data_IF_297322900456
#
_entry.id   IF_297322900456
#
_cell.length_a   1.000
_cell.length_b   1.000
_cell.length_c   1.000
_cell.angle_alpha   90.00
_cell.angle_beta   90.00
_cell.angle_gamma   90.00
#
_symmetry.space_group_name_H-M   'P 1'
#
loop_
_entity.id
_entity.type
_entity.pdbx_description
1 polymer ?
#
# COMPACT_ATOMS: atom_id res chain seq x y z
N UNK A 1 3.18 -13.93 50.49
CA UNK A 1 3.69 -12.64 49.58
C UNK A 1 2.60 -12.09 47.97
N UNK A 2 1.26 -11.83 48.48
CA UNK A 2 0.60 -11.32 47.26
C UNK A 2 1.24 -10.25 46.26
N UNK A 3 2.07 -10.55 45.16
CA UNK A 3 2.14 -9.78 44.23
C UNK A 3 1.57 -9.33 43.37
N UNK A 4 0.78 -8.37 43.98
CA UNK A 4 -0.58 -7.06 43.51
C UNK A 4 0.41 -6.49 42.11
N UNK A 5 -0.14 -7.59 40.87
CA UNK A 5 0.63 -6.92 39.63
C UNK A 5 -0.52 -5.32 39.38
N UNK A 6 -0.09 -4.60 39.69
CA UNK A 6 -0.31 -3.46 38.90
C UNK A 6 -0.18 -3.54 37.69
N UNK A 7 -1.17 -3.58 36.45
CA UNK A 7 -0.66 -3.69 35.14
C UNK A 7 0.21 -2.37 34.73
N UNK A 8 1.34 -2.40 34.44
CA UNK A 8 2.02 -1.31 33.88
C UNK A 8 1.44 -0.79 33.01
N UNK A 9 0.74 0.18 32.81
CA UNK A 9 0.44 0.81 31.78
C UNK A 9 1.34 0.41 30.87
N UNK A 10 1.07 0.17 29.42
CA UNK A 10 1.61 -0.29 28.59
C UNK A 10 2.44 1.00 27.93
N UNK A 11 3.70 1.35 28.06
CA UNK A 11 4.51 2.43 27.47
C UNK A 11 5.42 2.06 25.89
N UNK A 12 4.43 2.97 24.91
CA UNK A 12 4.75 2.68 23.55
C UNK A 12 6.24 3.51 23.37
N UNK A 13 7.51 3.23 22.40
CA UNK A 13 8.35 3.42 22.10
C UNK A 13 8.45 5.17 21.35
N UNK A 14 7.15 5.38 21.49
CA UNK A 14 6.70 6.89 21.02
C UNK A 14 6.69 7.61 22.65
N UNK A 15 6.85 7.25 23.24
CA UNK A 15 7.18 7.41 24.59
C UNK A 15 5.95 8.85 24.48
N UNK A 16 6.28 10.20 24.99
CA UNK A 16 5.52 11.48 25.31
C UNK A 16 4.46 11.61 23.56
N UNK A 17 5.25 11.32 22.75
CA UNK A 17 4.71 11.31 21.44
C UNK A 17 3.73 11.28 20.90
N UNK A 18 2.86 9.75 21.62
CA UNK A 18 2.19 8.51 21.33
C UNK A 18 1.00 9.42 22.18
N UNK A 19 0.87 10.57 22.69
CA UNK A 19 -0.29 11.49 23.52
C UNK A 19 -0.36 12.91 22.47
N UNK A 20 0.71 12.94 21.49
CA UNK A 20 0.27 13.94 20.64
C UNK A 20 -0.49 13.90 19.43
N UNK A 21 -1.46 14.73 19.28
CA UNK A 21 -1.46 15.48 17.77
C UNK A 21 -1.25 16.17 16.69
N UNK A 22 -0.81 15.95 15.92
CA UNK A 22 0.12 15.98 14.85
C UNK A 22 -0.33 17.75 14.61
N UNK A 23 0.25 18.95 13.99
CA UNK A 23 -0.02 19.66 13.54
C UNK A 23 -0.96 19.84 11.89
N UNK A 24 -0.49 19.11 11.54
CA UNK A 24 -1.17 18.31 10.03
C UNK A 24 -2.33 18.10 9.94
N UNK A 25 -3.12 17.97 11.36
CA UNK A 25 -4.96 17.80 11.45
C UNK A 25 -5.56 18.94 11.10
N UNK A 26 -4.59 20.38 11.50
CA UNK A 26 -5.54 21.42 11.55
C UNK A 26 -5.78 22.71 10.69
N UNK A 27 -6.38 21.51 9.67
CA UNK A 27 -7.00 21.48 8.22
C UNK A 27 -5.96 21.76 7.10
N UNK A 28 -6.03 22.26 5.58
CA UNK A 28 -5.74 21.64 4.86
C UNK A 28 -4.13 22.59 4.28
N UNK A 29 -4.46 23.85 4.81
CA UNK A 29 -3.56 24.58 4.88
C UNK A 29 -2.19 23.97 6.01
N UNK A 30 -2.62 23.77 7.02
CA UNK A 30 -1.70 22.81 7.71
C UNK A 30 -1.04 22.00 7.26
N UNK A 31 -1.82 20.82 7.07
CA UNK A 31 -1.57 19.56 6.61
C UNK A 31 -0.61 19.97 4.88
N UNK A 32 -1.16 20.80 3.68
CA UNK A 32 0.01 21.33 2.98
C UNK A 32 1.40 22.19 3.62
N UNK A 33 1.57 22.84 4.82
CA UNK A 33 2.72 24.12 4.74
C UNK A 33 3.38 22.94 5.97
N UNK A 34 3.03 21.64 6.73
CA UNK A 34 3.80 21.28 7.90
C UNK A 34 4.11 19.51 7.44
N UNK A 35 3.35 18.75 6.08
CA UNK A 35 3.79 17.48 5.79
C UNK A 35 3.89 17.62 4.23
N UNK A 36 2.93 17.94 3.63
CA UNK A 36 2.86 17.93 2.36
C UNK A 36 3.76 18.27 1.13
N UNK A 37 3.90 20.04 1.88
CA UNK A 37 4.67 20.84 0.67
C UNK A 37 5.92 20.43 0.29
N UNK A 38 6.81 20.02 1.82
CA UNK A 38 8.24 19.69 1.51
C UNK A 38 8.20 18.22 0.84
N UNK A 39 7.63 17.05 1.27
CA UNK A 39 7.69 15.92 0.41
C UNK A 39 7.00 16.11 -1.43
N UNK A 40 6.33 17.42 -1.74
CA UNK A 40 6.44 17.64 -3.00
C UNK A 40 7.04 18.19 -3.86
N UNK A 41 7.72 19.00 -3.28
CA UNK A 41 8.93 19.79 -3.58
C UNK A 41 10.12 18.50 -4.00
N UNK A 42 10.42 17.30 -3.15
CA UNK A 42 10.63 16.66 -3.75
C UNK A 42 10.54 15.31 -4.19
N UNK A 43 9.40 15.18 -4.88
CA UNK A 43 8.62 13.81 -5.52
C UNK A 43 8.78 13.33 -4.80
N UNK A 44 8.46 12.76 -3.56
CA UNK A 44 8.43 11.11 -3.03
C UNK A 44 7.28 11.05 -2.16
N UNK A 45 6.71 10.38 -1.49
CA UNK A 45 5.43 9.61 -0.86
C UNK A 45 4.79 10.90 -0.33
N UNK A 46 3.63 10.79 -0.60
CA UNK A 46 2.98 10.46 -1.98
C UNK A 46 3.17 10.79 -3.16
N UNK A 47 3.89 12.22 -3.51
CA UNK A 47 4.13 12.65 -4.85
C UNK A 47 5.05 12.30 -5.55
N UNK A 48 5.06 10.94 -5.48
CA UNK A 48 6.52 10.40 -6.89
C UNK A 48 5.78 10.71 -7.98
N UNK A 49 6.69 10.80 -9.31
CA UNK A 49 5.95 11.04 -10.72
C UNK A 49 5.39 12.26 -10.51
N UNK A 50 4.79 13.06 -9.61
CA UNK A 50 4.15 14.64 -9.43
C UNK A 50 5.06 15.76 -9.49
N UNK A 51 4.72 16.92 -10.17
CA UNK A 51 6.10 17.98 -9.66
C UNK A 51 5.51 19.46 -8.93
N UNK A 52 6.04 19.73 -8.56
CA UNK A 52 5.20 20.63 -7.39
C UNK A 52 4.43 21.56 -7.88
N UNK A 53 5.02 22.49 -9.18
CA UNK A 53 4.35 23.23 -10.11
C UNK A 53 2.78 22.91 -10.32
N UNK A 54 2.59 21.70 -10.07
CA UNK A 54 1.07 21.26 -10.73
C UNK A 54 0.48 20.94 -9.38
N UNK A 55 0.82 20.96 -8.25
CA UNK A 55 0.04 20.59 -6.63
C UNK A 55 0.34 22.36 -6.25
N UNK A 56 0.72 23.39 -5.94
CA UNK A 56 0.64 24.50 -5.61
C UNK A 56 -0.47 25.33 -5.91
N UNK A 57 -0.53 25.20 -7.10
CA UNK A 57 -2.37 26.09 -7.35
C UNK A 57 -3.24 25.12 -6.55
N UNK A 58 -3.65 24.14 -6.86
CA UNK A 58 -4.42 23.44 -6.00
C UNK A 58 -4.79 23.43 -4.99
N UNK A 59 -3.29 23.18 -4.03
CA UNK A 59 -3.52 23.50 -3.05
C UNK A 59 -3.97 24.67 -2.20
N UNK A 60 -3.26 26.21 -3.21
CA UNK A 60 -3.64 27.69 -2.97
C UNK A 60 -5.61 27.70 -3.06
N UNK A 61 -5.93 26.95 -3.97
CA UNK A 61 -7.25 26.60 -4.45
C UNK A 61 -8.07 25.88 -2.90
N UNK A 62 -7.44 24.90 -2.76
CA UNK A 62 -8.25 24.09 -1.37
C UNK A 62 -8.06 25.20 0.02
N UNK A 63 -7.26 26.14 0.05
CA UNK A 63 -6.58 26.98 1.33
C UNK A 63 -7.50 27.81 0.90
N UNK A 64 -7.60 28.78 -0.44
CA UNK A 64 -8.29 30.02 -0.12
C UNK A 64 -10.04 29.76 -0.10
N UNK A 65 -10.41 28.43 -0.32
CA UNK A 65 -11.86 28.32 -0.24
C UNK A 65 -11.83 27.58 0.81
N UNK A 66 -11.40 27.07 1.87
CA UNK A 66 -11.59 26.53 3.26
C UNK A 66 -11.61 25.37 3.26
N UNK A 67 -11.63 24.14 1.79
CA UNK A 67 -11.75 22.47 1.75
C UNK A 67 -10.77 22.30 2.55
N UNK A 68 -11.40 21.69 3.71
CA UNK A 68 -10.70 20.75 4.32
C UNK A 68 -10.94 19.54 4.59
N UNK A 69 -12.15 19.04 3.96
CA UNK A 69 -12.49 17.78 4.07
C UNK A 69 -12.04 17.05 2.94
N UNK A 70 -11.03 16.17 3.13
CA UNK A 70 -10.41 14.85 2.26
C UNK A 70 -11.21 13.67 2.31
N UNK A 71 -12.19 13.40 2.60
CA UNK A 71 -14.11 12.75 2.18
C UNK A 71 -14.37 13.08 1.06
N UNK A 72 -14.49 14.40 1.12
CA UNK A 72 -15.46 15.11 0.25
C UNK A 72 -15.32 15.49 -0.95
N UNK A 73 -16.61 15.39 -2.02
CA UNK A 73 -16.16 15.73 -3.43
C UNK A 73 -15.69 16.98 -3.88
N UNK A 74 -15.48 18.16 -2.90
CA UNK A 74 -14.75 19.31 -3.68
C UNK A 74 -13.03 19.36 -3.45
N UNK A 75 -13.11 18.42 -2.09
CA UNK A 75 -11.55 18.33 -1.90
C UNK A 75 -10.62 17.73 -3.41
N UNK A 76 -11.34 15.90 -3.93
CA UNK A 76 -11.43 15.39 -4.72
C UNK A 76 -11.52 15.95 -6.24
N UNK A 77 -12.40 16.53 -6.61
CA UNK A 77 -12.72 17.80 -7.69
C UNK A 77 -11.67 19.10 -8.09
N UNK A 78 -11.22 19.43 -7.00
CA UNK A 78 -10.16 20.53 -6.40
C UNK A 78 -8.39 19.66 -7.83
N UNK A 79 -8.30 18.88 -7.89
CA UNK A 79 -7.49 18.40 -8.54
C UNK A 79 -7.65 18.19 -10.21
N UNK A 80 -9.12 17.71 -10.19
CA UNK A 80 -9.00 17.34 -11.68
C UNK A 80 -8.72 18.39 -13.24
N UNK A 81 -8.52 19.49 -13.00
CA UNK A 81 -8.85 20.48 -14.32
C UNK A 81 -7.28 20.83 -14.26
N UNK A 82 -6.04 20.32 -13.57
CA UNK A 82 -4.90 20.32 -13.56
C UNK A 82 -4.15 18.73 -14.26
N UNK A 83 -5.00 17.54 -13.31
CA UNK A 83 -5.15 16.22 -14.24
C UNK A 83 -5.45 16.41 -16.00
N UNK A 84 -6.50 16.85 -16.15
CA UNK A 84 -6.94 16.80 -17.22
C UNK A 84 -6.04 17.59 -17.96
N UNK A 85 -5.47 19.12 -17.52
CA UNK A 85 -4.91 19.58 -18.91
C UNK A 85 -3.64 18.75 -18.70
N UNK A 86 -2.97 18.13 -17.87
CA UNK A 86 -1.66 16.93 -18.32
C UNK A 86 -1.86 16.04 -19.52
N UNK A 87 -3.09 15.47 -18.85
CA UNK A 87 -3.58 14.20 -19.99
C UNK A 87 -3.20 14.85 -21.14
N UNK A 88 -4.28 16.05 -21.75
CA UNK A 88 -4.24 16.76 -22.94
C UNK A 88 -3.23 16.93 -23.50
N UNK A 89 -2.11 17.51 -22.35
CA UNK A 89 -0.73 17.69 -23.13
C UNK A 89 -0.09 16.44 -23.26
N UNK A 90 0.01 15.81 -22.48
CA UNK A 90 0.54 14.17 -22.84
C UNK A 90 0.04 13.45 -24.16
N UNK A 91 -1.76 13.76 -24.52
CA UNK A 91 -2.06 13.16 -26.01
C UNK A 91 -1.31 14.14 -27.18
N UNK A 92 -1.26 15.53 -26.99
CA UNK A 92 -0.64 16.59 -27.88
C UNK A 92 0.93 15.74 -28.03
N UNK A 93 1.52 15.41 -27.50
CA UNK A 93 2.72 14.92 -27.48
C UNK A 93 3.17 13.87 -28.00
N UNK A 94 2.29 12.82 -27.44
CA UNK A 94 2.09 11.20 -27.85
C UNK A 94 1.91 11.32 -29.58
N UNK A 95 0.74 12.34 -29.53
CA UNK A 95 0.71 12.39 -31.64
C UNK A 95 1.19 13.25 -32.29
N UNK A 96 2.43 14.12 -31.58
CA UNK A 96 4.13 14.10 -32.22
C UNK A 96 4.95 13.31 -32.21
N UNK A 97 4.55 11.91 -31.67
CA UNK A 97 5.44 10.64 -31.55
C UNK A 97 7.22 11.05 -30.31
N UNK A 98 6.35 11.80 -29.31
CA UNK A 98 7.41 12.36 -28.35
C UNK A 98 6.47 11.64 -27.10
N UNK A 99 7.10 10.33 -27.37
CA UNK A 99 6.31 9.35 -26.12
C UNK A 99 7.46 9.53 -24.90
N UNK A 100 8.51 9.88 -24.63
CA UNK A 100 9.13 10.01 -23.39
C UNK A 100 8.54 11.76 -22.93
N UNK A 101 8.30 12.61 -23.72
CA UNK A 101 7.64 13.87 -23.15
C UNK A 101 5.75 13.56 -22.62
N UNK A 102 4.83 12.90 -23.34
CA UNK A 102 3.92 12.04 -23.08
C UNK A 102 3.89 11.77 -21.92
N UNK A 103 4.58 10.37 -21.49
CA UNK A 103 5.15 9.55 -20.49
C UNK A 103 5.52 10.37 -19.19
N UNK A 104 6.01 11.36 -19.29
CA UNK A 104 6.16 12.46 -18.14
C UNK A 104 4.80 12.90 -17.29
N UNK A 105 3.97 13.43 -18.89
CA UNK A 105 3.13 14.24 -18.63
C UNK A 105 2.10 12.97 -17.75
N UNK A 106 1.69 12.19 -18.53
CA UNK A 106 0.91 11.41 -17.88
C UNK A 106 0.55 10.44 -16.52
N UNK A 107 2.12 10.56 -16.16
CA UNK A 107 2.44 10.48 -14.64
C UNK A 107 2.62 11.39 -14.00
N UNK A 108 2.67 12.39 -14.16
CA UNK A 108 1.85 13.73 -13.28
C UNK A 108 0.74 13.93 -13.07
N UNK A 109 0.22 13.56 -14.34
CA UNK A 109 -1.76 13.65 -14.11
C UNK A 109 -2.21 12.38 -13.15
N UNK A 110 -1.50 11.64 -13.33
CA UNK A 110 -2.15 10.20 -12.91
C UNK A 110 -1.41 10.57 -11.28
N UNK A 111 -0.30 10.85 -10.85
CA UNK A 111 -0.04 11.62 -9.42
C UNK A 111 -0.93 12.79 -8.87
N UNK A 112 -1.82 13.13 -9.55
CA UNK A 112 -3.12 14.40 -9.11
C UNK A 112 -3.90 13.74 -8.91
N UNK A 113 -4.51 12.47 -9.85
CA UNK A 113 -6.08 11.73 -9.12
C UNK A 113 -5.29 11.07 -8.19
N UNK A 114 -4.32 10.66 -7.81
CA UNK A 114 -3.85 9.59 -6.51
C UNK A 114 -3.89 10.76 -5.72
N UNK A 115 -3.41 11.78 -5.34
CA UNK A 115 -3.75 12.73 -4.43
C UNK A 115 -4.96 13.02 -4.17
N UNK A 116 -5.78 12.90 -5.08
CA UNK A 116 -7.49 13.24 -5.47
C UNK A 116 -8.20 12.61 -4.39
N UNK A 117 -7.54 11.46 -4.34
CA UNK A 117 -8.40 10.46 -4.20
C UNK A 117 -7.92 9.92 -2.78
N UNK A 118 -7.13 10.74 -1.69
CA UNK A 118 -7.05 10.52 -0.64
C UNK A 118 -8.21 10.79 0.00
N UNK A 119 -8.42 10.04 1.43
CA UNK A 119 -7.95 9.08 1.75
C UNK A 119 -7.90 7.84 1.95
N UNK A 120 -8.91 7.43 1.07
CA UNK A 120 -8.99 6.26 0.75
C UNK A 120 -10.10 5.56 -0.31
N UNK A 121 -10.65 4.36 -0.68
CA UNK A 121 -11.37 4.08 -1.77
C UNK A 121 -11.94 2.64 -1.34
N UNK A 122 -12.95 2.65 -1.75
CA UNK A 122 -13.24 0.93 -2.27
C UNK A 122 -14.37 1.19 -2.94
N UNK A 123 -14.21 -0.20 -3.81
CA UNK A 123 -15.46 -0.79 -4.08
C UNK A 123 -16.07 -1.93 -3.56
N UNK A 124 -16.08 -2.44 -2.47
CA UNK A 124 -16.41 -3.54 -1.92
C UNK A 124 -17.39 -2.70 -0.27
N UNK A 125 -18.76 -3.59 -0.31
CA UNK A 125 -19.46 -4.13 -0.95
C UNK A 125 -20.18 -3.29 -2.21
N UNK A 126 -20.01 -1.84 -2.01
CA UNK A 126 -20.04 -0.66 -3.35
C UNK A 126 -19.15 0.31 -3.06
N UNK A 127 -19.17 0.70 -4.25
CA UNK A 127 -18.09 2.06 -4.29
C UNK A 127 -18.73 2.86 -3.30
N UNK A 128 -17.29 3.91 -2.38
CA UNK A 128 -17.55 4.50 -1.55
C UNK A 128 -17.59 5.63 -1.55
N UNK A 129 -17.38 6.34 -2.94
CA UNK A 129 -17.86 7.57 -3.25
C UNK A 129 -17.23 7.52 -4.89
N UNK A 130 -18.38 8.07 -5.46
CA UNK A 130 -18.62 8.34 -6.73
C UNK A 130 -17.23 9.03 -7.91
N UNK A 131 -16.69 10.43 -7.03
CA UNK A 131 -15.85 11.35 -7.05
C UNK A 131 -14.72 10.46 -7.26
N UNK A 132 -14.38 10.05 -5.91
CA UNK A 132 -13.25 9.56 -5.86
C UNK A 132 -12.64 7.96 -6.94
N UNK A 133 -14.21 7.56 -7.29
CA UNK A 133 -14.12 6.31 -8.43
C UNK A 133 -13.92 7.00 -9.67
N UNK A 134 -14.25 8.02 -10.02
CA UNK A 134 -13.68 8.78 -11.51
C UNK A 134 -12.32 9.14 -11.34
N UNK A 135 -12.17 9.79 -10.06
CA UNK A 135 -10.43 9.87 -9.97
C UNK A 135 -9.71 8.43 -9.93
N UNK A 136 -10.10 7.75 -9.42
CA UNK A 136 -9.43 6.33 -9.78
C UNK A 136 -9.15 5.83 -10.88
N UNK A 137 -10.45 5.96 -11.80
CA UNK A 137 -10.51 5.34 -13.49
C UNK A 137 -9.84 6.16 -14.34
N UNK A 138 -10.00 7.21 -13.74
CA UNK A 138 -9.23 8.79 -14.78
C UNK A 138 -7.45 8.21 -14.58
N UNK A 139 -7.02 8.19 -13.21
CA UNK A 139 -5.51 7.60 -12.42
C UNK A 139 -5.19 6.09 -13.74
N UNK A 140 -5.80 5.02 -13.45
CA UNK A 140 -5.90 4.23 -14.82
C UNK A 140 -5.66 3.92 -15.66
N UNK A 141 -6.69 5.17 -16.47
CA UNK A 141 -6.70 5.28 -18.07
C UNK A 141 -5.65 6.20 -18.01
N UNK A 142 -5.51 7.26 -17.60
CA UNK A 142 -3.81 8.12 -17.93
C UNK A 142 -2.53 7.29 -17.33
N UNK A 143 -2.81 6.66 -16.60
CA UNK A 143 -1.20 5.91 -15.95
C UNK A 143 -0.68 4.96 -17.55
N UNK A 144 -2.15 4.31 -17.96
CA UNK A 144 -1.69 2.81 -18.56
C UNK A 144 -1.39 3.92 -20.29
N UNK A 145 -2.04 4.95 -21.00
CA UNK A 145 -0.94 5.88 -21.44
C UNK A 145 0.29 5.76 -21.81
N UNK A 146 0.86 5.79 -20.63
CA UNK A 146 2.54 6.07 -20.43
C UNK A 146 2.61 4.46 -20.41
N UNK A 147 2.47 3.58 -19.93
CA UNK A 147 2.77 2.22 -19.11
C UNK A 147 2.76 1.02 -19.62
N UNK A 148 1.55 0.98 -20.77
CA UNK A 148 1.59 -0.03 -21.74
C UNK A 148 2.80 0.42 -22.58
N UNK A 149 3.53 1.75 -22.96
CA UNK A 149 3.90 2.08 -24.14
C UNK A 149 5.74 2.08 -23.50
N UNK A 150 6.22 1.60 -22.34
CA UNK A 150 7.55 1.49 -22.19
C UNK A 150 8.19 0.19 -22.26
N UNK A 151 9.65 -0.04 -22.14
CA UNK A 151 9.77 -0.64 -23.04
C UNK A 151 9.55 -2.01 -22.61
N UNK A 152 9.32 -2.21 -21.28
CA UNK A 152 9.04 -3.30 -20.15
C UNK A 152 7.30 -2.95 -19.92
N UNK A 153 6.67 -2.87 -20.64
CA UNK A 153 5.18 -2.65 -20.24
C UNK A 153 4.75 -3.01 -19.35
N UNK A 154 3.78 -2.37 -18.73
CA UNK A 154 2.92 -2.66 -17.88
C UNK A 154 1.65 -3.21 -18.62
N UNK A 155 0.63 -4.31 -17.72
CA UNK A 155 -0.57 -5.21 -18.73
C UNK A 155 -1.34 -5.03 -17.51
N UNK A 156 -2.71 -4.76 -17.54
CA UNK A 156 -3.24 -4.86 -16.64
C UNK A 156 -4.16 -6.78 -17.10
N UNK A 157 -3.78 -7.65 -15.83
CA UNK A 157 -4.08 -8.62 -16.18
C UNK A 157 -5.72 -9.35 -14.96
N UNK A 158 -6.81 -9.79 -15.92
CA UNK A 158 -7.89 -9.99 -14.49
C UNK A 158 -8.12 -11.49 -14.50
N UNK A 159 -7.23 -11.76 -13.75
CA UNK A 159 -7.25 -13.00 -13.07
C UNK A 159 -8.73 -13.65 -12.78
N UNK A 160 -8.88 -14.97 -13.04
CA UNK A 160 -9.75 -15.58 -12.59
C UNK A 160 -10.03 -15.76 -10.74
N UNK A 161 -10.63 -15.58 -10.00
CA UNK A 161 -10.84 -15.80 -8.42
C UNK A 161 -11.54 -17.40 -8.18
N UNK A 162 -10.61 -18.31 -8.08
CA UNK A 162 -10.70 -19.57 -8.57
C UNK A 162 -11.06 -20.08 -7.33
N UNK A 163 -10.59 -19.54 -5.98
CA UNK A 163 -10.77 -19.86 -4.31
C UNK A 163 -11.75 -18.89 -4.11
N UNK A 164 -12.58 -18.40 -4.61
CA UNK A 164 -13.41 -17.51 -4.01
C UNK A 164 -14.16 -18.37 -3.47
N UNK A 165 -14.84 -17.56 -2.29
CA UNK A 165 -16.30 -18.28 -1.34
C UNK A 165 -16.72 -16.79 -1.17
N UNK A 166 -18.10 -17.39 -0.31
CA UNK A 166 -19.10 -16.10 0.00
C UNK A 166 -19.28 -14.93 -0.66
N UNK A 167 -18.83 -13.80 -0.21
CA UNK A 167 -19.06 -12.60 -0.79
C UNK A 167 -17.88 -12.12 -1.76
N UNK A 168 -16.28 -13.18 -1.97
CA UNK A 168 -15.56 -12.91 -2.49
C UNK A 168 -15.94 -12.62 -4.27
N UNK A 169 -15.51 -11.78 -4.83
CA UNK A 169 -16.39 -11.31 -6.39
C UNK A 169 -15.31 -12.20 -7.49
N UNK A 170 -15.18 -12.50 -8.22
CA UNK A 170 -14.93 -13.36 -9.62
C UNK A 170 -14.07 -13.37 -10.38
N UNK A 171 -13.37 -11.95 -10.12
CA UNK A 171 -12.12 -11.59 -10.87
C UNK A 171 -10.94 -10.28 -9.77
N UNK A 172 -9.80 -11.09 -9.94
CA UNK A 172 -8.88 -9.92 -9.81
C UNK A 172 -7.80 -8.97 -9.96
N UNK A 173 -7.83 -7.96 -10.22
CA UNK A 173 -7.27 -6.98 -11.55
C UNK A 173 -5.92 -7.17 -11.11
N UNK A 174 -4.86 -7.15 -11.51
CA UNK A 174 -3.45 -7.26 -11.35
C UNK A 174 -2.94 -6.37 -12.27
N UNK A 175 -1.55 -5.79 -11.67
CA UNK A 175 -0.38 -5.32 -13.16
C UNK A 175 0.97 -6.18 -12.79
N UNK A 176 0.99 -6.62 -14.21
CA UNK A 176 2.07 -7.63 -14.73
C UNK A 176 3.06 -6.65 -15.19
N UNK A 177 4.52 -6.84 -15.02
CA UNK A 177 5.62 -6.46 -15.78
C UNK A 177 6.58 -7.46 -15.90
N UNK A 178 7.16 -7.78 -17.10
CA UNK A 178 7.93 -8.77 -17.09
C UNK A 178 9.27 -8.12 -18.06
N UNK A 179 10.63 -8.49 -17.20
CA UNK A 179 11.33 -7.83 -18.16
C UNK A 179 12.06 -8.08 -19.56
N UNK A 180 12.49 -7.36 -19.98
CA UNK A 180 12.77 -7.74 -21.61
C UNK A 180 13.50 -8.64 -21.89
N UNK A 181 14.86 -9.24 -21.39
CA UNK A 181 15.76 -9.85 -21.34
C UNK A 181 15.29 -11.38 -20.66
N UNK A 182 15.16 -12.39 -20.93
CA UNK A 182 14.94 -13.28 -20.18
C UNK A 182 14.19 -14.57 -21.01
N UNK A 183 12.57 -13.97 -21.55
CA UNK A 183 11.72 -14.77 -22.34
C UNK A 183 12.50 -15.26 -23.80
N UNK A 184 13.53 -14.67 -24.17
CA UNK A 184 13.68 -14.76 -25.78
C UNK A 184 15.05 -16.58 -25.44
N UNK A 185 15.22 -16.67 -24.37
CA UNK A 185 15.65 -17.95 -24.50
C UNK A 185 14.08 -19.42 -23.70
N UNK A 186 13.31 -19.14 -23.44
CA UNK A 186 12.76 -19.79 -22.72
C UNK A 186 12.82 -19.86 -21.32
N UNK A 187 13.28 -18.75 -20.78
CA UNK A 187 13.57 -18.96 -19.30
C UNK A 187 12.81 -18.15 -18.49
N UNK A 188 12.38 -19.25 -16.95
CA UNK A 188 11.44 -18.29 -16.32
C UNK A 188 11.86 -17.01 -15.96
N UNK A 189 11.32 -15.54 -14.82
CA UNK A 189 11.46 -14.80 -14.08
C UNK A 189 10.88 -15.28 -12.86
N UNK A 190 12.36 -14.96 -11.95
CA UNK A 190 11.85 -14.37 -10.57
C UNK A 190 10.85 -13.33 -10.37
N UNK A 191 9.80 -13.45 -9.60
CA UNK A 191 9.12 -12.31 -9.46
C UNK A 191 8.47 -12.13 -8.31
N UNK A 192 8.30 -10.77 -8.46
CA UNK A 192 7.69 -10.25 -6.73
C UNK A 192 6.28 -9.87 -7.17
N UNK A 193 5.71 -10.12 -6.04
CA UNK A 193 4.02 -9.94 -5.54
C UNK A 193 4.30 -8.87 -4.82
N UNK A 194 4.49 -7.63 -5.51
CA UNK A 194 4.50 -6.30 -4.65
C UNK A 194 2.31 -6.31 -4.23
N UNK A 195 2.45 -6.37 -2.70
CA UNK A 195 1.06 -5.88 -2.33
C UNK A 195 0.89 -5.10 -1.59
N UNK A 196 -0.04 -4.27 -2.28
CA UNK A 196 -0.59 -2.63 -2.17
C UNK A 196 -0.47 -2.01 -0.71
N UNK A 197 -1.21 -0.81 0.04
CA UNK A 197 -1.49 -0.08 1.15
C UNK A 197 -2.78 0.38 1.22
N UNK A 198 -2.74 1.52 1.94
CA UNK A 198 -4.49 1.92 1.94
C UNK A 198 -5.01 2.79 1.20
N UNK A 199 -3.87 3.62 0.47
CA UNK A 199 -4.22 4.78 0.04
C UNK A 199 -3.06 4.91 -1.33
N UNK A 200 -1.94 3.75 -1.54
CA UNK A 200 -1.48 3.53 -2.97
C UNK A 200 -1.85 2.22 -3.23
N UNK A 201 -2.13 2.11 -4.53
CA UNK A 201 -3.13 1.22 -5.19
C UNK A 201 -1.48 1.26 -6.86
N UNK A 202 -2.11 -0.44 -8.07
CA UNK A 202 -1.20 -0.31 -8.56
C UNK A 202 -0.73 0.58 -9.44
N UNK A 203 -1.08 1.79 -10.34
CA UNK A 203 -0.67 2.78 -11.07
C UNK A 203 0.25 3.26 -10.25
N UNK A 204 -0.07 3.72 -8.68
CA UNK A 204 1.44 4.55 -7.92
C UNK A 204 2.96 3.72 -7.77
N UNK A 205 3.15 2.45 -8.61
CA UNK A 205 4.49 1.79 -8.13
C UNK A 205 5.10 2.04 -9.33
N UNK A 206 5.62 3.44 -9.85
CA UNK A 206 6.56 3.03 -11.25
C UNK A 206 7.52 2.73 -10.82
N UNK A 207 8.05 3.24 -9.70
CA UNK A 207 10.04 3.13 -9.02
C UNK A 207 10.28 2.58 -8.91
N UNK A 208 9.05 1.53 -7.92
CA UNK A 208 9.23 -0.09 -7.42
C UNK A 208 9.42 -0.93 -8.13
N UNK A 209 8.08 -0.96 -9.35
CA UNK A 209 8.23 -1.86 -10.63
C UNK A 209 9.44 -1.91 -11.26
N UNK A 210 9.96 -0.26 -11.77
CA UNK A 210 11.25 -0.13 -12.60
C UNK A 210 12.50 -0.73 -11.56
N UNK A 211 13.09 -0.54 -10.51
CA UNK A 211 13.51 -1.30 -9.76
C UNK A 211 13.69 -2.96 -9.78
N UNK A 212 12.74 -3.70 -10.06
CA UNK A 212 12.55 -4.91 -10.23
C UNK A 212 12.82 -5.52 -11.76
N UNK A 213 12.36 -4.80 -12.40
CA UNK A 213 12.50 -5.05 -13.92
C UNK A 213 14.06 -5.17 -14.09
N UNK A 214 14.97 -3.68 -13.53
CA UNK A 214 16.33 -3.55 -13.47
C UNK A 214 17.26 -4.31 -12.74
N UNK A 215 16.19 -5.64 -12.00
CA UNK A 215 17.33 -6.18 -11.75
C UNK A 215 16.84 -7.96 -12.52
N UNK A 216 16.12 -7.94 -13.09
CA UNK A 216 15.27 -9.13 -14.22
C UNK A 216 14.70 -9.74 -13.03
N UNK A 217 13.64 -8.87 -12.78
CA UNK A 217 12.62 -9.72 -11.83
C UNK A 217 11.67 -8.97 -12.57
N UNK A 218 10.42 -10.15 -12.56
CA UNK A 218 9.30 -9.85 -13.38
C UNK A 218 8.36 -9.25 -11.85
N UNK A 219 7.31 -8.38 -11.66
CA UNK A 219 6.56 -7.81 -11.29
C UNK A 219 4.88 -8.07 -11.21
N UNK A 220 4.60 -8.25 -10.42
CA UNK A 220 2.96 -8.65 -10.28
C UNK A 220 2.51 -7.70 -8.95
N UNK A 221 1.21 -6.92 -9.40
CA UNK A 221 1.18 -5.84 -8.57
C UNK A 221 -0.51 -6.08 -8.32
N UNK A 222 -0.67 -5.87 -6.72
CA UNK A 222 -2.20 -6.48 -6.57
C UNK A 222 -2.78 -5.44 -5.11
N UNK A 223 -4.16 -5.30 -5.18
CA UNK A 223 -4.88 -4.57 -4.59
C UNK A 223 -4.96 -5.26 -2.99
N UNK A 224 -5.20 -5.03 -1.96
CA UNK A 224 -5.36 -5.89 -0.60
C UNK A 224 -7.15 -5.83 -0.82
N UNK A 225 -7.67 -6.62 0.41
CA UNK A 225 -9.13 -6.90 0.50
C UNK A 225 -9.80 -4.99 0.86
N UNK A 226 -10.69 -5.02 0.65
CA UNK A 226 -11.12 -3.62 1.25
C UNK A 226 -10.66 -2.37 0.09
N UNK A 227 -9.50 -2.36 -0.27
CA UNK A 227 -8.87 -1.14 -1.04
C UNK A 227 -9.07 -1.23 -2.39
N UNK A 228 -10.16 -0.43 -3.29
CA UNK A 228 -10.21 0.20 -4.41
C UNK A 228 -10.97 -1.07 -5.36
N UNK A 229 -10.36 -1.98 -6.40
CA UNK A 229 -11.08 -2.79 -7.45
C UNK A 229 -10.59 -4.19 -6.56
N UNK A 230 -10.10 -4.44 -5.52
CA UNK A 230 -10.20 -5.75 -4.55
C UNK A 230 -11.36 -6.84 -4.66
N UNK A 231 -11.08 -7.94 -5.07
CA UNK A 231 -12.37 -8.55 -5.04
C UNK A 231 -12.84 -9.03 -3.38
N UNK A 232 -11.78 -9.11 -3.19
CA UNK A 232 -12.07 -10.01 -1.96
C UNK A 232 -12.84 -9.65 -0.88
N UNK A 233 -13.78 -10.40 0.23
CA UNK A 233 -14.70 -9.57 0.78
C UNK A 233 -13.43 -9.28 1.93
N UNK A 234 -13.48 -7.78 2.46
CA UNK A 234 -12.80 -7.12 3.62
C UNK A 234 -13.05 -7.82 5.10
N UNK A 235 -14.53 -8.28 5.45
CA UNK A 235 -14.95 -8.22 6.16
C UNK A 235 -15.18 -10.03 6.16
N UNK A 236 -14.66 -10.60 5.84
CA UNK A 236 -14.15 -12.55 6.00
C UNK A 236 -12.65 -12.32 6.36
N UNK A 237 -12.35 -12.69 7.52
CA UNK A 237 -10.79 -12.33 7.78
C UNK A 237 -9.88 -13.74 6.83
N UNK A 238 -10.27 -14.76 6.28
CA UNK A 238 -9.68 -15.57 5.53
C UNK A 238 -9.98 -15.56 4.15
N UNK A 239 -10.49 -14.07 3.81
CA UNK A 239 -10.83 -13.82 1.97
C UNK A 239 -9.14 -13.74 1.68
N UNK A 240 -8.02 -13.14 2.47
CA UNK A 240 -6.98 -12.57 1.48
C UNK A 240 -5.92 -13.97 1.49
N UNK A 241 -6.35 -15.09 2.10
CA UNK A 241 -5.86 -16.21 2.00
C UNK A 241 -5.95 -16.90 0.04
N UNK A 242 -7.59 -17.18 0.40
CA UNK A 242 -8.39 -17.28 -1.31
C UNK A 242 -7.88 -16.32 -2.19
N UNK A 243 -7.51 -14.97 -2.26
CA UNK A 243 -7.04 -14.23 -2.71
C UNK A 243 -5.48 -14.45 -3.34
N UNK A 244 -5.26 -14.96 -2.39
CA UNK A 244 -3.48 -15.34 -2.92
C UNK A 244 -3.06 -16.75 -3.27
N UNK A 245 -4.02 -17.53 -3.23
CA UNK A 245 -3.85 -18.72 -3.38
C UNK A 245 -4.45 -19.15 -5.22
N UNK A 246 -5.19 -17.90 -5.58
CA UNK A 246 -5.78 -17.50 -6.95
C UNK A 246 -4.82 -16.76 -7.63
N UNK A 247 -4.00 -16.00 -7.28
CA UNK A 247 -3.14 -15.18 -7.74
C UNK A 247 -2.18 -16.24 -8.20
N UNK A 248 -1.27 -16.91 -6.89
CA UNK A 248 -0.31 -17.99 -7.09
C UNK A 248 -0.26 -19.00 -8.03
N UNK A 249 -1.49 -19.80 -7.99
CA UNK A 249 -2.23 -20.82 -8.95
C UNK A 249 -2.36 -20.38 -10.66
N UNK A 250 -2.69 -19.20 -10.72
CA UNK A 250 -2.45 -17.96 -11.91
C UNK A 250 -1.02 -18.11 -12.22
N UNK A 251 0.00 -17.45 -11.54
CA UNK A 251 1.42 -17.22 -11.91
C UNK A 251 1.85 -18.31 -11.98
N UNK A 252 1.64 -20.03 -11.19
CA UNK A 252 2.20 -21.04 -11.74
C UNK A 252 1.41 -21.96 -12.98
N UNK A 253 0.17 -21.32 -13.28
CA UNK A 253 0.07 -21.92 -14.60
C UNK A 253 0.45 -20.89 -16.03
N UNK A 254 1.30 -19.84 -16.05
CA UNK A 254 1.66 -18.78 -17.09
C UNK A 254 2.70 -19.47 -17.66
N UNK A 255 3.34 -20.29 -16.93
CA UNK A 255 4.62 -20.68 -17.53
C UNK A 255 5.55 -19.86 -18.14
N UNK A 256 5.46 -18.65 -17.64
CA UNK A 256 6.62 -17.11 -17.62
C UNK A 256 7.33 -17.02 -15.78
N UNK A 257 6.52 -17.31 -15.05
CA UNK A 257 7.37 -17.03 -13.88
C UNK A 257 8.02 -18.41 -12.90
N UNK A 258 9.04 -17.94 -12.49
CA UNK A 258 9.64 -18.82 -11.65
C UNK A 258 9.30 -19.03 -10.43
N UNK A 259 8.35 -20.23 -10.18
CA UNK A 259 7.30 -20.42 -9.09
C UNK A 259 8.30 -20.07 -7.72
N UNK A 260 10.05 -20.71 -7.75
CA UNK A 260 10.30 -21.38 -6.82
C UNK A 260 11.48 -20.00 -6.35
N UNK A 261 11.28 -19.07 -6.60
CA UNK A 261 11.84 -17.40 -6.67
C UNK A 261 10.68 -16.26 -6.83
N UNK A 262 10.03 -17.16 -5.98
CA UNK A 262 8.78 -16.20 -5.70
C UNK A 262 8.96 -15.27 -4.32
N UNK A 263 8.82 -13.91 -4.47
CA UNK A 263 8.87 -12.63 -3.34
C UNK A 263 7.77 -12.29 -3.26
N UNK A 264 7.22 -11.77 -1.80
CA UNK A 264 6.30 -10.79 -1.45
C UNK A 264 7.18 -9.44 -0.63
N UNK A 265 6.67 -8.15 -1.63
CA UNK A 265 6.65 -7.06 -0.68
C UNK A 265 5.10 -6.52 -0.25
N UNK A 266 4.66 -6.32 1.00
CA UNK A 266 3.59 -5.84 1.68
C UNK A 266 3.88 -4.23 1.79
N UNK A 267 3.10 -3.36 1.30
CA UNK A 267 3.51 -1.70 1.83
C UNK A 267 2.45 -1.15 2.61
N UNK A 268 2.76 -0.94 3.79
CA UNK A 268 2.16 -0.47 4.74
C UNK A 268 0.88 -1.45 5.36
N UNK A 269 -0.49 -0.80 5.24
CA UNK A 269 -1.49 -1.70 5.50
C UNK A 269 -1.08 -3.52 4.73
N UNK A 270 -0.35 -3.15 3.45
CA UNK A 270 -0.08 -4.47 2.69
C UNK A 270 0.83 -5.45 3.91
N UNK A 271 1.75 -4.57 4.74
CA UNK A 271 2.57 -5.27 5.56
C UNK A 271 1.91 -6.54 6.21
N UNK A 272 0.56 -6.04 6.67
CA UNK A 272 -0.24 -7.09 7.69
C UNK A 272 -0.49 -8.43 6.28
N UNK A 273 -0.96 -8.12 5.58
CA UNK A 273 -0.77 -9.38 4.42
C UNK A 273 0.48 -9.83 3.90
N UNK A 274 1.76 -9.27 3.51
CA UNK A 274 2.74 -10.01 3.52
C UNK A 274 2.57 -10.50 5.14
N UNK A 275 3.24 -10.62 6.42
CA UNK A 275 3.50 -11.17 7.21
C UNK A 275 1.99 -12.51 6.87
N UNK A 276 0.68 -12.10 6.70
CA UNK A 276 -0.20 -13.30 6.60
C UNK A 276 0.04 -14.27 5.48
N UNK A 277 0.63 -14.04 4.41
CA UNK A 277 1.27 -15.11 3.43
C UNK A 277 2.07 -15.04 3.62
N UNK A 278 3.05 -15.27 4.38
CA UNK A 278 4.46 -15.49 5.11
C UNK A 278 4.24 -16.71 5.47
N UNK A 279 3.32 -16.47 6.46
CA UNK A 279 2.74 -17.66 7.41
C UNK A 279 1.94 -19.02 6.51
N UNK A 280 1.15 -18.38 5.74
CA UNK A 280 -0.07 -19.40 5.73
C UNK A 280 0.14 -20.00 3.92
N UNK A 281 1.41 -19.28 2.87
CA UNK A 281 1.95 -19.67 2.06
C UNK A 281 3.26 -19.50 1.96
N UNK A 282 3.67 -20.15 3.14
CA UNK A 282 5.18 -20.64 3.29
C UNK A 282 5.74 -21.37 2.40
N UNK A 283 5.35 -22.39 1.85
CA UNK A 283 6.42 -23.65 0.39
C UNK A 283 5.90 -22.54 -0.23
N UNK A 284 5.24 -21.59 -0.95
CA UNK A 284 4.63 -21.11 -2.36
C UNK A 284 5.61 -19.88 -2.21
N UNK A 285 6.80 -19.38 -1.43
CA UNK A 285 7.31 -18.35 -1.37
C UNK A 285 9.05 -18.49 -0.48
N UNK A 286 9.23 -17.95 -1.41
CA UNK A 286 11.05 -17.92 -0.99
C UNK A 286 10.97 -16.54 -0.14
N UNK A 287 10.75 -15.76 0.20
CA UNK A 287 10.77 -14.86 1.10
C UNK A 287 9.82 -13.54 0.95
N UNK A 288 9.53 -12.95 2.16
CA UNK A 288 8.04 -11.61 2.23
C UNK A 288 8.99 -10.88 3.10
N UNK A 289 8.70 -9.30 2.37
CA UNK A 289 8.82 -8.10 2.61
C UNK A 289 7.55 -7.97 3.58
N UNK A 290 7.83 -7.37 4.60
CA UNK A 290 6.43 -6.71 5.47
C UNK A 290 7.01 -5.36 5.86
N UNK A 291 6.50 -4.57 5.52
CA UNK A 291 6.78 -3.04 5.66
C UNK A 291 5.89 -2.20 6.20
N UNK A 292 6.35 -1.98 7.55
CA UNK A 292 4.89 -0.76 8.46
C UNK A 292 3.84 -2.05 8.83
N UNK A 293 4.19 -3.27 9.40
CA UNK A 293 3.12 -4.17 9.45
C UNK A 293 2.44 -3.49 10.85
N UNK A 294 0.99 -3.54 10.36
CA UNK A 294 -0.14 -4.18 11.46
C UNK A 294 -0.55 -5.25 11.85
N UNK A 295 0.10 -6.28 12.62
CA UNK A 295 -0.34 -7.14 13.09
C UNK A 295 -1.33 -7.72 14.15
N UNK A 296 -1.24 -7.22 15.40
CA UNK A 296 -1.98 -7.38 16.60
C UNK A 296 -2.18 -6.33 17.39
N UNK A 297 -0.82 -5.53 17.35
CA UNK A 297 -0.94 -4.09 18.54
C UNK A 297 -1.98 -3.22 18.05
N UNK A 298 -1.51 -2.93 16.69
CA UNK A 298 -2.57 -1.89 16.06
C UNK A 298 -4.13 -1.89 16.08
N UNK A 299 -4.66 -2.95 16.34
CA UNK A 299 -5.66 -3.34 16.50
C UNK A 299 -6.22 -3.50 17.83
N UNK A 300 -5.40 -2.87 19.04
CA UNK A 300 -5.43 -2.69 20.58
C UNK A 300 -6.04 -1.70 20.38
N UNK A 301 -6.99 -1.44 21.51
CA UNK A 301 -8.45 -0.50 21.92
C UNK A 301 -7.16 0.76 22.27
N UNK A 302 -6.11 0.86 22.67
CA UNK A 302 -5.15 1.05 23.52
C UNK A 302 -4.40 1.92 22.39
N UNK A 303 -4.39 1.53 21.41
CA UNK A 303 -3.28 2.47 20.01
C UNK A 303 -4.16 2.93 19.83
N UNK A 304 -5.45 2.32 19.13
CA UNK A 304 -6.68 3.42 18.35
C UNK A 304 -6.92 4.29 18.80
N UNK A 305 -7.60 4.38 20.06
CA UNK A 305 -7.90 5.30 20.56
C UNK A 305 -6.80 6.51 20.92
N UNK A 306 -5.70 6.53 20.38
CA UNK A 306 -4.46 7.32 20.06
C UNK A 306 -4.00 7.79 19.04
N UNK A 307 -4.13 6.45 18.06
CA UNK A 307 -3.40 6.70 16.99
C UNK A 307 -4.09 7.73 15.42
N UNK A 308 -5.51 8.07 15.73
CA UNK A 308 -6.07 9.33 15.04
C UNK A 308 -5.34 10.43 15.78
N UNK A 309 -4.87 11.36 14.41
CA UNK A 309 -4.80 12.55 14.80
C UNK A 309 -2.89 12.41 14.82
N UNK A 310 -2.10 11.22 14.72
CA UNK A 310 -0.87 10.88 14.30
C UNK A 310 -0.60 11.41 12.92
N UNK A 311 0.43 10.48 12.16
CA UNK A 311 1.18 10.54 10.76
C UNK A 311 -0.22 10.24 9.90
N UNK A 312 -1.12 10.08 9.93
CA UNK A 312 -1.92 9.92 8.59
C UNK A 312 -2.49 11.53 7.92
N UNK A 313 -2.32 11.72 7.17
CA UNK A 313 -3.03 13.03 6.68
C UNK A 313 -4.18 13.38 7.16
N UNK A 314 -5.46 12.53 7.04
CA UNK A 314 -6.75 12.90 7.16
C UNK A 314 -6.82 11.74 8.82
N UNK A 315 -8.06 12.01 9.17
CA UNK A 315 -8.60 10.96 10.18
C UNK A 315 -8.83 9.31 9.38
N UNK A 316 -8.13 8.72 10.24
CA UNK A 316 -7.78 7.14 9.37
C UNK A 316 -8.66 6.49 9.73
N UNK A 317 -9.46 6.46 10.97
CA UNK A 317 -10.87 5.19 11.32
C UNK A 317 -11.87 5.35 10.13
N UNK A 318 -12.48 5.98 9.70
CA UNK A 318 -13.57 5.51 8.95
C UNK A 318 -12.71 4.83 7.56
N UNK A 319 -11.98 5.28 6.72
CA UNK A 319 -10.88 4.40 6.24
C UNK A 319 -10.70 2.89 6.48
N UNK A 320 -10.32 2.88 7.23
CA UNK A 320 -10.03 1.44 8.44
C UNK A 320 -11.00 1.08 8.68
N UNK A 321 -12.14 1.40 9.02
CA UNK A 321 -13.30 0.58 9.22
C UNK A 321 -13.80 0.29 8.54
N UNK A 322 -13.90 0.81 6.91
CA UNK A 322 -14.55 0.65 5.83
C UNK A 322 -14.13 -0.95 5.37
N UNK A 323 -12.54 -0.59 5.05
CA UNK A 323 -11.52 -1.68 4.82
C UNK A 323 -11.54 -3.01 5.51
N UNK A 324 -11.90 -2.96 6.67
CA UNK A 324 -12.40 -4.04 7.71
C UNK A 324 -13.67 -4.83 7.76
N UNK A 325 -14.13 -3.96 6.53
CA UNK A 325 -16.06 -4.65 6.23
C UNK A 325 -16.91 -4.13 7.49
N UNK A 326 -16.56 -3.11 8.36
CA UNK A 326 -17.08 -2.52 9.55
C UNK A 326 -18.12 -1.03 8.70
N UNK A 327 -19.32 -1.45 9.77
CA UNK A 327 -20.21 -0.07 9.25
C UNK A 327 -19.20 0.99 9.94
N UNK A 328 -18.82 1.85 11.14
CA UNK A 328 -18.17 2.46 11.86
C UNK A 328 -16.49 2.17 12.76
N UNK A 329 -15.95 3.64 12.85
CA UNK A 329 -14.88 3.41 13.46
C UNK A 329 -14.80 2.76 15.07
N UNK A 330 -15.58 3.06 15.26
CA UNK A 330 -16.38 2.48 16.88
C UNK A 330 -16.75 1.20 17.13
N UNK A 331 -17.43 0.11 15.85
CA UNK A 331 -17.78 -0.84 15.80
C UNK A 331 -16.04 -1.47 15.34
N UNK A 332 -15.27 -0.53 14.15
CA UNK A 332 -14.12 -1.37 14.26
C UNK A 332 -13.18 -1.38 15.08
N UNK A 333 -13.01 -0.62 16.15
CA UNK A 333 -11.97 -0.17 17.24
C UNK A 333 -12.69 -1.27 18.79
N UNK A 334 -14.20 -1.73 18.73
CA UNK A 334 -14.60 -2.46 19.62
C UNK A 334 -14.09 -3.92 18.98
N UNK A 335 -14.03 -4.47 18.11
CA UNK A 335 -14.28 -5.88 17.31
C UNK A 335 -13.13 -5.79 16.38
N UNK A 336 -12.05 -5.32 15.82
CA UNK A 336 -11.04 -5.50 15.26
C UNK A 336 -10.04 -6.14 15.78
N UNK A 337 -9.53 -6.13 16.68
CA UNK A 337 -8.21 -7.25 17.26
C UNK A 337 -8.65 -8.69 17.45
N UNK A 338 -10.00 -8.99 17.84
CA UNK A 338 -10.86 -10.26 18.03
C UNK A 338 -10.82 -11.05 16.31
N UNK A 339 -11.29 -10.13 15.70
CA UNK A 339 -11.23 -10.52 14.23
C UNK A 339 -10.00 -10.35 13.53
N UNK A 340 -9.10 -9.72 13.28
CA UNK A 340 -8.03 -9.69 12.03
C UNK A 340 -6.43 -9.86 12.99
N UNK A 341 -6.35 -9.83 14.37
CA UNK A 341 -5.22 -9.99 14.75
C UNK A 341 -4.56 -11.56 14.48
N UNK A 342 -3.63 -11.67 13.96
CA UNK A 342 -2.60 -12.45 13.32
C UNK A 342 -2.06 -13.48 14.60
N UNK A 343 -2.30 -12.97 16.11
CA UNK A 343 -2.04 -13.55 17.02
C UNK A 343 -3.27 -14.32 17.57
N UNK A 344 -4.67 -13.16 17.34
CA UNK A 344 -6.11 -13.84 18.39
C UNK A 344 -6.49 -14.92 16.96
N UNK A 345 -6.06 -15.08 15.56
CA UNK A 345 -5.97 -16.25 14.63
C UNK A 345 -5.11 -17.20 14.82
N UNK A 346 -4.03 -17.12 15.63
CA UNK A 346 -3.07 -18.10 15.74
C UNK A 346 -2.38 -18.45 14.33
N UNK A 347 -2.20 -17.08 13.71
CA UNK A 347 -1.30 -17.24 12.29
C UNK A 347 -0.08 -16.99 12.57
N UNK A 348 0.35 -16.17 13.60
CA UNK A 348 1.54 -15.88 13.95
C UNK A 348 2.48 -16.80 14.47
N UNK A 349 1.67 -17.89 15.13
CA UNK A 349 2.27 -18.98 15.46
C UNK A 349 2.84 -20.13 14.41
N UNK A 350 2.12 -19.85 13.22
CA UNK A 350 2.71 -21.16 12.70
C UNK A 350 4.01 -20.74 11.90
N UNK A 351 4.53 -21.95 11.60
CA UNK A 351 6.30 -21.18 10.98
C UNK A 351 5.76 -20.04 9.64
N UNK A 352 6.76 -19.50 9.21
CA UNK A 352 7.05 -18.49 8.08
C UNK A 352 8.23 -18.89 7.04
N UNK A 353 7.66 -18.62 5.84
CA UNK A 353 8.92 -18.55 4.93
C UNK A 353 9.77 -16.99 6.06
N UNK A 354 11.45 -17.12 5.10
CA UNK A 354 12.21 -15.85 5.31
C UNK A 354 11.27 -14.82 5.21
N UNK A 355 11.37 -13.76 6.49
CA UNK A 355 10.52 -12.51 6.99
C UNK A 355 11.43 -11.49 6.90
N UNK A 356 11.30 -10.56 6.52
CA UNK A 356 11.72 -9.37 6.81
C UNK A 356 11.43 -8.40 7.34
N UNK A 357 10.74 -7.64 8.51
CA UNK A 357 10.18 -6.54 9.34
C UNK A 357 10.78 -5.47 9.25
N UNK A 358 10.03 -4.44 8.25
CA UNK A 358 10.79 -3.29 8.28
C UNK A 358 9.80 -1.97 8.79
N UNK A 359 10.33 -1.02 9.69
CA UNK A 359 9.41 0.10 9.59
C UNK A 359 10.43 1.31 10.56
N UNK A 360 9.81 2.51 10.53
CA UNK A 360 10.58 3.41 11.83
C UNK A 360 10.21 3.00 12.92
N UNK A 361 10.94 3.57 13.89
CA UNK A 361 10.86 3.65 15.48
C UNK A 361 9.59 4.45 15.72
N UNK A 362 9.58 5.53 15.47
CA UNK A 362 8.50 6.41 15.56
C UNK A 362 7.62 6.47 14.76
N UNK A 363 7.27 5.42 14.50
CA UNK A 363 5.74 4.78 13.34
C UNK A 363 4.60 5.18 14.42
N UNK A 364 3.60 6.53 14.05
CA UNK A 364 2.58 6.91 14.73
C UNK A 364 1.41 6.10 13.78
N UNK A 365 1.47 5.55 12.95
CA UNK A 365 0.48 4.76 12.21
C UNK A 365 0.06 2.79 12.94
N UNK A 366 1.63 2.10 12.84
CA UNK A 366 1.68 1.05 13.23
C UNK A 366 2.56 1.12 14.00
N UNK A 367 2.60 0.75 15.45
CA UNK A 367 3.26 0.03 16.63
C UNK A 367 4.33 -0.17 15.78
N UNK A 368 5.60 0.18 15.98
CA UNK A 368 7.00 -0.97 15.61
C UNK A 368 7.17 -1.94 17.09
N UNK A 369 6.51 -2.02 17.76
CA UNK A 369 6.02 -3.09 18.87
C UNK A 369 5.39 -4.03 18.25
N UNK A 370 4.56 -4.27 17.15
CA UNK A 370 3.60 -4.73 16.50
C UNK A 370 4.69 -5.97 15.39
N UNK A 371 5.51 -5.24 14.88
CA UNK A 371 7.04 -5.70 14.12
C UNK A 371 7.51 -6.74 15.32
N UNK A 372 8.04 -6.21 16.61
CA UNK A 372 8.95 -6.70 17.32
C UNK A 372 8.11 -7.91 18.10
N UNK A 373 6.88 -8.08 18.59
CA UNK A 373 6.52 -8.79 18.84
C UNK A 373 6.25 -10.39 18.13
N UNK A 374 6.57 -10.10 16.69
CA UNK A 374 6.59 -10.99 15.96
C UNK A 374 7.86 -12.06 15.88
N UNK A 375 8.83 -11.58 16.71
CA UNK A 375 9.92 -12.58 17.13
C UNK A 375 9.98 -13.45 18.43
N UNK A 376 8.20 -13.27 19.11
CA UNK A 376 8.32 -14.41 19.70
C UNK A 376 7.35 -15.52 19.36
N UNK A 377 6.79 -15.92 17.99
CA UNK A 377 6.15 -16.72 17.59
C UNK A 377 6.56 -16.81 16.75
N UNK A 378 6.12 -18.21 16.17
CA UNK A 378 6.55 -18.69 15.13
C UNK A 378 8.20 -19.09 14.99
N UNK A 379 8.46 -19.15 13.84
CA UNK A 379 9.99 -19.40 13.07
C UNK A 379 10.34 -18.40 13.52
N UNK A 380 12.02 -18.11 13.36
CA UNK A 380 12.93 -16.98 13.72
C UNK A 380 12.93 -15.97 12.28
N UNK A 381 12.86 -14.63 12.43
CA UNK A 381 12.47 -13.62 11.39
C UNK A 381 13.82 -12.69 11.30
N UNK A 382 13.67 -12.17 10.55
CA UNK A 382 14.53 -10.73 10.21
C UNK A 382 14.26 -9.51 10.09
N UNK A 383 14.79 -8.32 10.71
CA UNK A 383 13.94 -7.14 10.46
C UNK A 383 15.88 -6.04 10.76
N UNK A 384 15.16 -4.70 9.98
CA UNK A 384 15.99 -3.50 9.94
C UNK A 384 14.68 -2.66 10.27
N UNK A 385 14.65 -2.03 11.45
CA UNK A 385 14.04 -1.02 12.19
C UNK A 385 15.19 0.63 11.67
N UNK A 386 14.53 1.61 11.56
CA UNK A 386 15.29 2.42 11.58
C UNK A 386 14.85 3.65 12.51
N UNK A 387 15.91 4.06 13.26
CA UNK A 387 15.84 5.04 14.90
C UNK A 387 15.06 6.50 14.48
N UNK A 388 14.21 6.93 14.71
CA UNK A 388 13.41 8.29 14.79
C UNK A 388 12.84 8.38 13.06
N UNK A 389 12.95 7.24 12.45
CA UNK A 389 11.89 7.06 11.16
C UNK A 389 10.41 7.17 11.89
N UNK A 390 10.21 7.84 10.65
CA UNK A 390 8.33 7.70 10.85
C UNK A 390 7.89 6.32 10.15
N UNK A 391 6.99 6.16 9.96
CA UNK A 391 5.78 4.81 9.14
C UNK A 391 6.87 4.75 8.19
N UNK A 392 6.65 3.22 7.76
CA UNK A 392 7.78 2.66 7.19
C UNK A 392 9.10 2.49 6.74
N UNK A 393 9.68 3.71 7.78
CA UNK A 393 10.99 3.64 7.58
C UNK A 393 11.58 4.36 6.63
N UNK A 394 11.15 4.99 6.05
CA UNK A 394 11.28 5.99 4.38
C UNK A 394 11.67 7.33 4.67
N UNK A 395 12.92 7.42 4.08
CA UNK A 395 13.42 6.88 2.66
C UNK A 395 14.76 5.71 2.89
N UNK A 396 15.05 5.85 4.27
CA UNK A 396 16.16 4.86 4.43
C UNK A 396 15.37 3.17 3.88
N UNK A 397 14.49 2.65 4.27
CA UNK A 397 14.01 1.63 4.55
C UNK A 397 14.79 0.53 2.57
N UNK A 398 14.62 1.57 1.46
CA UNK A 398 14.58 1.07 0.29
C UNK A 398 16.35 0.44 0.53
N UNK A 399 17.40 0.89 1.15
CA UNK A 399 18.67 0.53 0.95
C UNK A 399 18.62 -0.83 1.74
N UNK A 400 18.14 -1.19 2.45
CA UNK A 400 18.40 -2.40 3.11
C UNK A 400 17.15 -3.40 2.50
N UNK A 401 15.72 -2.79 1.81
CA UNK A 401 14.97 -3.92 1.66
C UNK A 401 15.82 -4.53 0.14
N UNK A 402 16.35 -3.92 -0.92
CA UNK A 402 16.71 -4.10 -1.85
C UNK A 402 17.53 -5.49 -2.02
N UNK A 403 19.11 -4.97 -1.20
CA UNK A 403 19.64 -5.99 -0.67
C UNK A 403 19.81 -7.39 -0.29
N UNK A 404 18.56 -7.26 0.94
CA UNK A 404 18.11 -8.11 0.91
C UNK A 404 17.04 -9.16 0.19
N UNK A 405 16.35 -8.72 -0.47
CA UNK A 405 15.92 -9.49 -1.84
C UNK A 405 16.81 -9.94 -2.43
N UNK A 406 17.28 -9.26 -2.79
CA UNK A 406 18.78 -10.29 -3.38
C UNK A 406 19.14 -10.85 -3.48
N UNK A 407 19.92 -11.40 -1.98
CA UNK A 407 20.17 -12.20 -1.23
C UNK A 407 19.19 -13.46 -1.07
N UNK A 408 17.88 -13.09 -0.79
CA UNK A 408 17.06 -14.55 -0.91
C UNK A 408 16.24 -15.02 -2.02
N UNK A 409 16.60 -14.18 -3.48
CA UNK A 409 16.86 -14.75 -4.66
C UNK A 409 17.52 -15.28 -4.99
N UNK A 410 18.81 -14.81 -4.77
CA UNK A 410 20.08 -16.00 -5.26
C UNK A 410 20.48 -17.12 -4.61
N UNK A 411 19.40 -17.63 -3.24
CA UNK A 411 19.92 -18.46 -2.67
C UNK A 411 18.82 -19.56 -3.15
#
# INVERSE_FOLDING_TARGET
MSITTTASAKRWILGDKFEQRMPHHDGIKALWDTKWKFPCTKSVYPFHDGKFEDFEPVFEHLISNNINDGYGDAYTEAFFPMAESLTRQGDEAASANDLTRASELYLRAACLYRISRFPYITSFPEVSSATKWKAWQAQKDVYMKAASKWPAPVREVMIPHTSREGADRGTIPVYVRLPEKGAQDGGKFPVVLLITGLDGYRPDNTQRSDEFIARGWACVIAEIPGTADCPADPSDPNSPDRLWTSVLDWMGNQGTFDMKRVMVWGLSCGGYYAVRIAHTHKESLKGAVAQGAATHLFFGRDWMEKADGHEYPFSLWPAMAMKHGYATAEEFIAGAQKKFSLLETGIMEKPSTRLLLINGTEDGLMPVEDSMLLFEYGTPKEARFFSNALHMGYPMANSSVYPWMESVMAS
#
